data_IF_970504648605
#
_entry.id   IF_970504648605
#
_cell.length_a   1.000
_cell.length_b   1.000
_cell.length_c   1.000
_cell.angle_alpha   90.00
_cell.angle_beta   90.00
_cell.angle_gamma   90.00
#
_symmetry.space_group_name_H-M   'P 1'
#
loop_
_entity.id
_entity.type
_entity.pdbx_description
1 polymer ?
#
# COMPACT_ATOMS: atom_id res chain seq x y z
N UNK A 1 -17.23 13.81 18.79
CA UNK A 1 -16.82 15.18 19.14
C UNK A 1 -17.25 15.82 18.64
N UNK A 2 -17.75 17.11 19.47
CA UNK A 2 -18.50 18.73 18.85
C UNK A 2 -17.72 19.40 18.17
N UNK A 3 -16.37 19.68 18.21
CA UNK A 3 -15.40 20.29 16.86
C UNK A 3 -15.68 19.66 15.69
N UNK A 4 -16.06 18.28 14.73
CA UNK A 4 -16.32 17.93 13.78
C UNK A 4 -17.84 17.87 13.78
N UNK A 5 -19.09 18.09 14.14
CA UNK A 5 -20.14 18.39 13.99
C UNK A 5 -20.88 19.52 12.97
N UNK A 6 -20.24 20.46 12.64
CA UNK A 6 -20.51 21.34 11.94
C UNK A 6 -19.41 21.45 10.34
N UNK A 7 -18.65 20.56 10.64
CA UNK A 7 -17.31 20.50 9.12
C UNK A 7 -18.05 19.91 8.12
N UNK A 8 -18.56 20.34 7.55
CA UNK A 8 -18.87 19.56 5.75
C UNK A 8 -17.56 20.05 4.91
N UNK A 9 -17.52 18.84 4.30
CA UNK A 9 -16.70 18.44 3.23
C UNK A 9 -16.95 17.72 1.83
N UNK A 10 -18.58 17.18 2.39
CA UNK A 10 -19.29 16.39 1.08
C UNK A 10 -18.81 17.14 -0.30
N UNK A 11 -18.16 18.35 -0.61
CA UNK A 11 -17.95 18.47 -1.91
C UNK A 11 -16.31 17.68 -2.43
N UNK A 12 -15.71 17.17 -1.39
CA UNK A 12 -14.60 16.44 -1.85
C UNK A 12 -14.55 15.03 -2.04
N UNK A 13 -15.97 14.66 -1.82
CA UNK A 13 -16.72 12.80 -1.59
C UNK A 13 -15.98 11.83 -2.48
N UNK A 14 -16.44 12.89 -3.91
CA UNK A 14 -15.58 12.05 -5.60
C UNK A 14 -14.00 11.79 -5.40
N UNK A 15 -13.31 13.15 -4.85
CA UNK A 15 -12.01 12.88 -4.64
C UNK A 15 -11.32 12.04 -3.61
N UNK A 16 -12.14 12.01 -2.75
CA UNK A 16 -12.14 10.40 -1.57
C UNK A 16 -11.98 9.22 -2.38
N UNK A 17 -13.41 8.93 -2.80
CA UNK A 17 -13.76 7.84 -3.54
C UNK A 17 -12.76 6.87 -4.36
N UNK A 18 -12.07 8.58 -5.47
CA UNK A 18 -11.12 8.22 -6.56
C UNK A 18 -9.75 7.55 -5.62
N UNK A 19 -9.62 8.35 -4.43
CA UNK A 19 -8.53 7.55 -3.83
C UNK A 19 -8.33 5.95 -2.84
N UNK A 20 -9.70 6.10 -2.56
CA UNK A 20 -9.89 4.62 -2.06
C UNK A 20 -8.45 3.51 -2.33
N UNK A 21 -8.89 3.19 -3.49
CA UNK A 21 -8.00 2.33 -4.27
C UNK A 21 -6.44 2.42 -4.07
N UNK A 22 -6.34 3.78 -3.80
CA UNK A 22 -4.53 3.82 -3.11
C UNK A 22 -4.50 3.27 -1.81
N UNK A 23 -5.38 3.50 -0.82
CA UNK A 23 -5.46 2.68 0.03
C UNK A 23 -5.52 1.46 0.84
N UNK A 24 -6.08 0.69 -0.12
CA UNK A 24 -6.71 -0.56 -0.75
C UNK A 24 -4.96 -1.00 -0.91
N UNK A 25 -4.98 -2.68 0.17
CA UNK A 25 -3.79 -3.34 -0.19
C UNK A 25 -4.18 -4.19 -1.56
N UNK A 26 -2.98 -4.98 -2.91
CA UNK A 26 -3.55 -4.81 -4.06
C UNK A 26 -3.29 -6.39 -3.38
N UNK A 27 -2.37 -6.92 -2.65
CA UNK A 27 -2.56 -8.32 -2.09
C UNK A 27 -4.01 -8.62 -1.17
N UNK A 28 -3.94 -7.89 -0.37
CA UNK A 28 -5.10 -8.04 0.49
C UNK A 28 -6.34 -7.84 0.28
N UNK A 29 -6.46 -6.83 -0.64
CA UNK A 29 -7.62 -6.39 -1.54
C UNK A 29 -8.69 -5.91 -0.23
N UNK A 30 -7.89 -5.57 0.65
CA UNK A 30 -8.77 -5.02 1.64
C UNK A 30 -7.42 -3.68 1.82
N UNK A 31 -8.37 -3.01 2.85
CA UNK A 31 -7.83 -1.69 3.87
C UNK A 31 -6.62 -2.01 4.87
N UNK A 32 -5.57 -1.99 4.72
CA UNK A 32 -4.71 -3.00 5.79
C UNK A 32 -4.30 -2.38 7.38
N UNK A 33 -4.61 -2.92 8.18
CA UNK A 33 -5.03 -2.85 10.04
C UNK A 33 -3.21 -2.51 10.20
N UNK A 34 -2.38 -2.79 9.20
CA UNK A 34 -0.90 -2.58 9.57
C UNK A 34 -0.63 -2.09 8.65
N UNK A 35 -0.94 -0.59 7.94
CA UNK A 35 -0.13 0.02 6.98
C UNK A 35 0.85 0.78 6.76
N UNK A 36 1.72 0.41 5.75
CA UNK A 36 3.33 1.29 5.36
C UNK A 36 3.03 2.07 4.35
N UNK A 37 3.80 3.21 3.96
CA UNK A 37 3.35 4.24 2.90
C UNK A 37 4.96 2.99 2.04
N UNK A 38 4.36 2.98 1.13
CA UNK A 38 5.23 2.42 -0.63
C UNK A 38 6.10 3.61 -1.03
N UNK A 39 7.98 2.81 -0.26
CA UNK A 39 8.81 3.83 -0.97
C UNK A 39 9.24 3.26 -2.56
N UNK A 40 8.95 3.67 -3.79
CA UNK A 40 9.03 3.31 -5.12
C UNK A 40 10.99 3.29 -5.25
N UNK A 41 11.39 3.05 -5.87
CA UNK A 41 13.08 3.27 -6.22
C UNK A 41 13.29 4.80 -7.14
N UNK A 42 11.64 4.59 -8.22
CA UNK A 42 12.02 5.95 -8.98
C UNK A 42 10.79 6.73 -8.92
N UNK A 43 11.18 8.21 -8.40
CA UNK A 43 10.75 9.35 -7.80
C UNK A 43 9.89 9.83 -8.40
N UNK A 44 9.95 9.64 -10.03
CA UNK A 44 9.10 10.21 -10.54
C UNK A 44 7.38 9.67 -11.24
N UNK A 45 7.90 8.32 -10.78
CA UNK A 45 6.16 7.46 -10.64
C UNK A 45 5.34 7.54 -9.20
N UNK A 46 6.31 8.52 -7.84
CA UNK A 46 5.86 8.37 -7.05
C UNK A 46 4.23 9.04 -6.53
N UNK A 47 3.61 7.70 -6.27
CA UNK A 47 2.35 7.89 -5.51
C UNK A 47 1.96 7.03 -4.53
N UNK A 48 1.19 8.18 -3.11
CA UNK A 48 0.80 7.53 -1.56
C UNK A 48 0.18 6.34 -1.91
N UNK A 49 0.64 5.01 -1.76
CA UNK A 49 -0.07 4.06 -1.81
C UNK A 49 -0.27 3.61 -0.42
N UNK A 50 -0.34 2.67 0.29
CA UNK A 50 -0.56 1.82 1.40
C UNK A 50 -0.59 0.47 1.19
N UNK A 51 0.57 -0.39 1.69
CA UNK A 51 0.90 -1.52 1.86
C UNK A 51 0.35 -2.31 3.47
N UNK A 52 0.42 -3.46 3.53
CA UNK A 52 0.34 -4.19 4.87
C UNK A 52 1.91 -4.60 5.09
N UNK A 53 2.25 -4.16 6.31
CA UNK A 53 3.89 -4.46 6.88
C UNK A 53 4.02 -6.24 6.75
N UNK A 54 2.86 -6.72 7.26
CA UNK A 54 3.18 -8.14 7.44
C UNK A 54 3.05 -9.05 5.78
N UNK A 55 2.38 -8.15 5.01
CA UNK A 55 2.07 -9.22 3.41
C UNK A 55 3.60 -8.51 2.48
N UNK A 56 3.88 -7.07 2.63
CA UNK A 56 5.11 -6.71 2.36
C UNK A 56 6.44 -7.87 2.61
N UNK A 57 6.93 -8.17 3.99
CA UNK A 57 7.63 -8.66 4.61
C UNK A 57 7.12 -10.12 3.59
N UNK A 58 5.99 -10.70 3.63
CA UNK A 58 6.17 -12.06 2.84
C UNK A 58 6.56 -12.20 1.55
N UNK A 59 6.04 -11.08 0.33
CA UNK A 59 6.84 -10.79 -0.70
C UNK A 59 7.90 -10.94 -0.89
N UNK A 60 8.64 -10.49 0.24
CA UNK A 60 10.50 -10.08 0.45
C UNK A 60 11.01 -11.57 0.43
N UNK A 61 10.48 -12.81 1.40
CA UNK A 61 11.04 -13.60 2.29
C UNK A 61 10.96 -14.50 0.38
N UNK A 62 9.32 -14.42 -0.33
CA UNK A 62 9.20 -15.04 -0.83
C UNK A 62 10.28 -14.91 -2.22
N UNK A 63 10.81 -13.13 -2.33
CA UNK A 63 12.05 -13.14 -2.95
C UNK A 63 13.22 -14.24 -2.83
N UNK A 64 13.76 -13.47 -1.37
CA UNK A 64 14.62 -14.45 -0.66
C UNK A 64 14.64 -15.77 -1.17
N UNK A 65 13.95 -16.69 -0.81
CA UNK A 65 13.57 -17.96 -1.21
C UNK A 65 13.54 -18.12 -2.80
N UNK A 66 13.24 -17.44 -3.41
CA UNK A 66 13.82 -17.17 -5.25
C UNK A 66 15.35 -17.42 -5.44
N UNK A 67 16.30 -16.36 -4.50
CA UNK A 67 17.49 -16.12 -4.81
C UNK A 67 18.12 -17.36 -4.39
N UNK A 68 17.72 -17.64 -2.86
CA UNK A 68 18.63 -19.19 -2.44
C UNK A 68 18.48 -20.62 -3.16
N UNK A 69 17.04 -20.99 -3.89
CA UNK A 69 16.53 -21.97 -4.94
C UNK A 69 17.60 -21.65 -6.33
N UNK A 70 17.25 -20.45 -6.62
CA UNK A 70 18.35 -19.83 -8.21
C UNK A 70 19.64 -20.03 -7.79
N UNK A 71 20.28 -20.01 -6.30
CA UNK A 71 21.60 -20.31 -6.35
C UNK A 71 22.17 -21.61 -6.39
N UNK A 72 20.77 -22.87 -5.70
CA UNK A 72 20.98 -24.10 -5.69
C UNK A 72 21.11 -24.46 -6.79
N UNK A 73 20.31 -23.96 -7.80
CA UNK A 73 20.14 -24.39 -8.92
C UNK A 73 21.46 -24.33 -9.96
N UNK A 74 21.71 -23.24 -9.87
CA UNK A 74 23.38 -22.79 -10.65
C UNK A 74 24.53 -24.06 -9.99
N UNK A 75 24.25 -24.41 -8.84
CA UNK A 75 25.40 -25.26 -8.07
C UNK A 75 24.92 -26.77 -8.50
N UNK A 76 23.62 -27.20 -8.73
CA UNK A 76 22.73 -28.40 -9.25
C UNK A 76 23.78 -28.55 -10.81
N UNK A 77 24.46 -29.68 -11.02
CA UNK A 77 24.96 -30.31 -12.08
C UNK A 77 23.89 -31.34 -12.78
N UNK A 78 23.09 -32.00 -11.81
CA UNK A 78 22.32 -33.00 -12.48
C UNK A 78 20.81 -32.70 -13.63
N UNK A 79 20.54 -31.13 -13.48
CA UNK A 79 19.14 -30.95 -14.00
C UNK A 79 17.79 -31.36 -13.51
N UNK A 80 18.46 -32.67 -11.95
CA UNK A 80 16.83 -32.61 -11.35
C UNK A 80 16.91 -32.42 -10.32
N UNK A 81 18.18 -32.41 -9.28
CA UNK A 81 18.03 -32.54 -8.27
C UNK A 81 17.01 -31.87 -7.29
N UNK A 82 17.02 -30.70 -7.97
CA UNK A 82 16.26 -28.62 -7.09
C UNK A 82 14.13 -29.92 -7.33
N UNK A 83 14.35 -30.18 -8.59
CA UNK A 83 13.07 -31.03 -9.32
C UNK A 83 12.50 -32.37 -7.70
N UNK A 84 13.93 -33.13 -7.44
CA UNK A 84 13.59 -34.07 -6.73
C UNK A 84 13.59 -33.51 -5.31
N UNK A 85 14.24 -32.73 -5.30
CA UNK A 85 14.09 -32.13 -4.01
C UNK A 85 12.74 -31.71 -3.13
N UNK A 86 12.02 -31.08 -4.53
CA UNK A 86 10.88 -30.21 -4.31
C UNK A 86 9.36 -31.30 -4.67
N UNK A 87 9.92 -32.58 -5.60
CA UNK A 87 8.78 -33.45 -5.86
C UNK A 87 8.40 -33.73 -4.55
N UNK A 88 6.36 -33.62 -4.83
CA UNK A 88 5.34 -33.83 -3.19
C UNK A 88 4.89 -34.83 -4.13
N UNK A 89 3.50 -35.52 -3.52
CA UNK A 89 2.56 -36.66 -4.05
C UNK A 89 3.20 -37.64 -5.23
N UNK A 90 4.02 -38.51 -5.04
CA UNK A 90 4.69 -39.29 -5.40
C UNK A 90 3.88 -40.53 -5.28
N UNK A 91 3.34 -41.49 -6.49
CA UNK A 91 2.94 -42.95 -6.43
C UNK A 91 3.92 -43.71 -5.79
N UNK A 92 4.17 -45.07 -5.00
CA UNK A 92 4.83 -45.57 -4.81
C UNK A 92 6.02 -45.75 -5.23
N UNK A 93 5.99 -46.19 -6.62
CA UNK A 93 7.01 -46.15 -7.99
C UNK A 93 7.57 -45.02 -8.05
N UNK A 94 7.03 -43.93 -8.27
CA UNK A 94 7.95 -42.60 -8.17
C UNK A 94 9.07 -42.69 -7.12
N UNK A 95 8.07 -42.82 -6.23
CA UNK A 95 8.88 -42.54 -4.83
C UNK A 95 10.65 -43.35 -4.65
N UNK A 96 10.34 -44.60 -5.70
CA UNK A 96 11.45 -45.74 -5.93
C UNK A 96 12.53 -45.00 -6.74
N UNK A 97 11.31 -44.59 -7.89
CA UNK A 97 12.82 -43.70 -8.90
C UNK A 97 13.08 -42.58 -8.45
N UNK A 98 12.64 -42.01 -7.40
CA UNK A 98 13.27 -40.69 -7.04
C UNK A 98 14.74 -41.18 -6.01
N UNK A 99 14.62 -42.48 -5.49
CA UNK A 99 15.35 -42.73 -4.31
C UNK A 99 16.15 -43.65 -5.32
N UNK A 100 16.36 -44.11 -6.48
CA UNK A 100 17.25 -44.13 -7.27
C UNK A 100 17.68 -42.99 -8.32
N UNK A 101 17.25 -42.22 -8.74
CA UNK A 101 17.75 -41.00 -9.32
C UNK A 101 19.14 -40.26 -8.29
N UNK A 102 18.77 -40.32 -6.87
CA UNK A 102 18.82 -39.48 -5.88
C UNK A 102 20.76 -40.29 -5.58
N UNK A 103 21.08 -41.63 -6.13
CA UNK A 103 22.37 -42.39 -5.69
C UNK A 103 22.70 -41.67 -6.80
N UNK A 104 22.49 -40.93 -8.25
CA UNK A 104 23.49 -40.43 -9.11
C UNK A 104 23.84 -38.66 -8.79
N UNK A 105 22.86 -38.23 -7.51
CA UNK A 105 23.41 -37.08 -7.56
C UNK A 105 25.28 -36.18 -7.12
N UNK A 106 25.41 -37.02 -7.36
CA UNK A 106 27.24 -36.59 -7.54
C UNK A 106 27.62 -36.40 -8.96
N UNK A 107 26.46 -37.30 -9.78
CA UNK A 107 26.91 -36.94 -11.28
C UNK A 107 26.43 -35.60 -12.04
N UNK A 108 26.73 -34.92 -13.35
CA UNK A 108 26.23 -34.46 -14.18
C UNK A 108 25.24 -35.29 -15.07
N UNK A 109 24.12 -34.21 -15.48
CA UNK A 109 23.20 -34.56 -16.19
C UNK A 109 23.49 -35.41 -17.44
N UNK A 110 23.88 -35.45 -18.00
CA UNK A 110 25.00 -35.84 -19.54
C UNK A 110 25.38 -37.41 -18.65
N UNK A 111 26.12 -37.83 -17.68
CA UNK A 111 26.27 -39.04 -17.31
C UNK A 111 25.08 -39.97 -16.87
N UNK A 112 23.75 -38.74 -16.09
CA UNK A 112 22.63 -39.97 -15.66
C UNK A 112 22.33 -40.20 -16.93
N UNK A 113 22.09 -39.51 -18.14
CA UNK A 113 21.59 -39.67 -19.42
C UNK A 113 22.54 -41.19 -20.06
N UNK A 114 23.47 -41.24 -19.88
CA UNK A 114 24.36 -42.13 -20.52
C UNK A 114 24.52 -43.15 -19.46
N UNK A 115 24.14 -43.37 -18.44
CA UNK A 115 23.67 -44.44 -17.29
C UNK A 115 22.26 -44.95 -17.96
N UNK A 116 21.28 -43.98 -17.87
CA UNK A 116 19.62 -44.77 -18.24
C UNK A 116 19.60 -45.16 -19.73
N UNK A 117 20.49 -44.59 -20.45
CA UNK A 117 20.61 -45.14 -22.10
C UNK A 117 21.03 -46.45 -22.03
N UNK A 118 21.99 -46.89 -20.96
CA UNK A 118 22.48 -48.44 -20.94
C UNK A 118 22.19 -49.29 -20.33
N UNK A 119 21.09 -48.95 -19.40
CA UNK A 119 19.81 -49.38 -18.85
C UNK A 119 19.33 -50.02 -19.63
N UNK A 120 18.68 -48.80 -20.63
CA UNK A 120 17.97 -49.48 -21.41
C UNK A 120 18.12 -50.78 -22.64
N UNK A 121 19.38 -50.19 -23.03
CA UNK A 121 20.34 -51.67 -23.75
C UNK A 121 20.24 -53.03 -23.17
N UNK A 122 20.70 -52.58 -22.08
CA UNK A 122 20.71 -54.07 -20.94
C UNK A 122 19.47 -54.54 -20.48
N UNK A 123 18.59 -54.06 -20.56
CA UNK A 123 16.91 -54.00 -20.25
C UNK A 123 16.66 -55.90 -20.67
N UNK A 124 17.02 -55.96 -21.38
CA UNK A 124 16.49 -57.26 -22.65
C UNK A 124 16.96 -58.11 -22.10
N UNK A 125 18.17 -57.82 -21.68
CA UNK A 125 19.68 -59.26 -21.23
C UNK A 125 18.52 -59.30 -19.55
N UNK A 126 18.21 -58.66 -18.89
CA UNK A 126 18.08 -58.85 -17.69
C UNK A 126 16.39 -59.28 -17.76
N UNK A 127 15.56 -59.24 -18.59
CA UNK A 127 13.96 -60.26 -18.41
C UNK A 127 14.39 -61.13 -19.53
N UNK A 128 15.46 -61.35 -20.27
CA UNK A 128 15.73 -63.05 -20.54
C UNK A 128 15.78 -63.66 -19.38
N UNK A 129 15.33 -65.05 -20.05
CA UNK A 129 15.14 -66.37 -19.56
C UNK A 129 16.55 -67.40 -20.18
N UNK A 130 17.35 -66.65 -21.31
CA UNK A 130 18.74 -67.60 -21.98
C UNK A 130 19.56 -67.70 -20.68
N UNK A 131 20.17 -69.02 -21.21
CA UNK A 131 20.76 -69.49 -20.34
C UNK A 131 22.35 -68.25 -20.12
N UNK A 132 22.20 -67.90 -21.30
CA UNK A 132 23.67 -67.22 -21.42
C UNK A 132 23.71 -66.03 -20.54
N UNK A 133 22.32 -65.05 -20.62
CA UNK A 133 22.31 -64.19 -19.79
C UNK A 133 23.00 -63.26 -18.70
N UNK A 134 23.07 -64.41 -18.14
CA UNK A 134 23.69 -64.01 -16.50
C UNK A 134 25.17 -64.06 -16.79
N UNK A 135 25.74 -64.54 -17.97
CA UNK A 135 27.31 -64.39 -18.57
C UNK A 135 27.43 -63.19 -18.85
N UNK A 136 26.53 -63.03 -20.19
CA UNK A 136 26.49 -61.53 -21.02
C UNK A 136 26.07 -60.40 -20.03
N UNK A 137 25.94 -60.67 -18.84
CA UNK A 137 25.58 -59.21 -18.18
C UNK A 137 26.67 -59.58 -17.30
N UNK A 138 27.55 -60.41 -16.19
CA UNK A 138 29.22 -60.47 -16.16
C UNK A 138 29.96 -59.47 -17.03
N UNK A 139 30.19 -60.28 -17.45
CA UNK A 139 30.77 -59.74 -19.09
C UNK A 139 30.68 -57.94 -19.15
N UNK A 140 29.37 -57.81 -19.25
CA UNK A 140 29.18 -56.09 -19.49
C UNK A 140 29.23 -55.40 -18.21
N UNK A 141 28.94 -55.69 -17.36
CA UNK A 141 29.37 -54.89 -15.64
C UNK A 141 31.05 -55.20 -15.65
N UNK A 142 31.97 -56.17 -16.07
CA UNK A 142 33.15 -56.24 -15.96
C UNK A 142 33.92 -54.87 -17.16
N UNK A 143 32.88 -54.53 -18.37
CA UNK A 143 33.72 -53.79 -19.36
C UNK A 143 33.20 -52.26 -18.62
N UNK A 144 32.00 -52.37 -18.16
CA UNK A 144 31.49 -50.74 -18.05
C UNK A 144 31.61 -50.82 -16.37
N UNK A 145 32.78 -51.18 -15.93
CA UNK A 145 32.53 -51.00 -14.12
C UNK A 145 31.78 -49.82 -13.47
N UNK A 146 32.44 -48.50 -13.82
CA UNK A 146 31.94 -47.50 -13.33
C UNK A 146 30.57 -47.18 -13.34
N UNK A 147 29.45 -48.06 -13.49
CA UNK A 147 27.89 -48.39 -13.88
C UNK A 147 27.45 -49.58 -13.55
N UNK A 148 28.25 -50.56 -13.06
CA UNK A 148 28.05 -51.68 -12.75
C UNK A 148 27.02 -51.78 -11.55
N UNK A 149 27.47 -50.76 -10.28
CA UNK A 149 26.72 -50.57 -9.29
C UNK A 149 25.14 -50.04 -9.88
N UNK A 150 25.04 -49.01 -10.23
CA UNK A 150 23.44 -48.60 -10.96
C UNK A 150 23.00 -49.69 -11.88
N UNK A 151 23.66 -50.39 -12.24
CA UNK A 151 22.85 -51.95 -13.29
C UNK A 151 22.61 -52.98 -12.30
N UNK A 152 23.36 -53.10 -10.90
CA UNK A 152 22.53 -54.01 -9.69
C UNK A 152 21.58 -53.00 -8.59
N UNK A 153 21.51 -52.16 -9.24
CA UNK A 153 20.18 -51.00 -8.09
C UNK A 153 19.28 -51.26 -9.17
N UNK A 154 19.49 -51.11 -10.28
CA UNK A 154 18.44 -51.15 -10.79
C UNK A 154 17.86 -52.62 -11.94
N UNK A 155 18.42 -53.95 -11.47
CA UNK A 155 17.98 -55.00 -11.23
C UNK A 155 17.02 -55.23 -9.99
N UNK A 156 17.65 -54.76 -8.84
CA UNK A 156 16.43 -54.87 -7.59
C UNK A 156 15.63 -53.96 -7.58
N UNK A 157 15.08 -52.78 -8.26
CA UNK A 157 14.15 -52.15 -8.63
C UNK A 157 12.91 -52.93 -9.61
N UNK A 158 13.86 -52.98 -10.20
CA UNK A 158 12.88 -53.88 -11.98
C UNK A 158 11.79 -55.12 -11.09
N UNK A 159 12.49 -55.87 -10.16
CA UNK A 159 12.43 -57.35 -9.27
C UNK A 159 11.36 -56.31 -8.56
N UNK A 160 10.98 -55.26 -7.90
CA UNK A 160 10.07 -54.68 -7.07
C UNK A 160 9.08 -54.46 -8.13
N UNK A 161 9.21 -53.57 -9.38
CA UNK A 161 8.12 -53.70 -10.21
C UNK A 161 7.48 -54.43 -11.25
N UNK A 162 8.47 -55.68 -10.96
CA UNK A 162 7.82 -56.86 -11.57
C UNK A 162 8.02 -56.94 -13.06
N UNK A 163 8.17 -55.85 -13.54
CA UNK A 163 8.61 -55.94 -15.14
C UNK A 163 9.81 -54.76 -15.33
N UNK A 164 11.14 -55.14 -16.17
CA UNK A 164 12.06 -53.99 -16.23
C UNK A 164 11.76 -53.92 -17.18
N UNK A 165 11.41 -54.10 -18.67
CA UNK A 165 10.54 -52.87 -19.35
C UNK A 165 9.92 -51.96 -18.79
N UNK A 166 9.33 -51.93 -18.61
CA UNK A 166 8.30 -51.24 -17.98
C UNK A 166 8.98 -50.38 -17.06
N UNK A 167 9.99 -51.07 -16.13
CA UNK A 167 10.69 -50.41 -14.75
C UNK A 167 11.45 -48.89 -15.79
N UNK A 168 12.31 -49.61 -16.63
CA UNK A 168 13.43 -48.92 -17.26
C UNK A 168 12.44 -47.74 -18.20
N UNK A 169 11.47 -47.92 -18.85
CA UNK A 169 10.78 -46.83 -19.41
C UNK A 169 10.32 -45.67 -18.66
N UNK A 170 9.28 -46.45 -17.18
CA UNK A 170 8.64 -45.03 -16.57
C UNK A 170 9.55 -44.48 -15.96
N UNK A 171 11.51 -45.14 -15.47
CA UNK A 171 12.43 -44.35 -14.67
C UNK A 171 12.70 -43.35 -15.53
N UNK A 172 13.03 -43.66 -16.99
CA UNK A 172 13.35 -42.75 -17.69
C UNK A 172 12.40 -41.18 -17.80
N UNK A 173 10.88 -41.94 -18.35
CA UNK A 173 9.95 -41.15 -17.96
C UNK A 173 9.62 -40.03 -16.72
N UNK A 174 10.08 -40.81 -15.99
CA UNK A 174 10.22 -40.06 -14.60
C UNK A 174 11.27 -38.98 -14.52
N UNK A 175 12.56 -39.59 -15.21
CA UNK A 175 13.45 -38.18 -14.99
C UNK A 175 13.05 -37.33 -15.76
N UNK A 176 12.59 -37.33 -17.22
CA UNK A 176 12.49 -36.48 -18.30
C UNK A 176 11.45 -35.27 -17.32
N UNK A 177 10.14 -36.12 -17.17
CA UNK A 177 9.13 -35.16 -16.14
C UNK A 177 10.15 -34.05 -14.94
N UNK A 178 10.88 -34.57 -14.24
CA UNK A 178 11.69 -33.85 -13.23
C UNK A 178 12.52 -32.97 -13.91
N UNK A 179 13.26 -33.47 -15.09
CA UNK A 179 13.73 -31.98 -15.84
C UNK A 179 13.47 -31.13 -16.11
N UNK A 180 11.78 -31.60 -16.86
CA UNK A 180 10.64 -30.43 -17.01
C UNK A 180 10.54 -29.63 -15.84
N UNK A 181 10.00 -29.98 -14.56
CA UNK A 181 9.51 -29.38 -13.26
C UNK A 181 10.95 -28.89 -13.23
N UNK A 182 12.10 -29.28 -13.10
CA UNK A 182 13.33 -28.53 -12.65
C UNK A 182 13.35 -27.00 -13.69
N UNK A 183 13.33 -27.03 -15.11
CA UNK A 183 12.90 -25.88 -15.99
C UNK A 183 12.22 -24.93 -15.23
N UNK A 184 10.77 -25.62 -14.96
CA UNK A 184 9.69 -24.42 -14.46
C UNK A 184 10.01 -23.73 -13.58
N UNK A 185 10.97 -24.67 -12.10
CA UNK A 185 11.09 -23.68 -11.39
C UNK A 185 11.98 -23.35 -11.61
N UNK A 186 13.28 -22.96 -12.35
CA UNK A 186 13.80 -22.12 -12.98
C UNK A 186 13.42 -21.35 -13.38
N UNK A 187 12.18 -21.32 -14.62
CA UNK A 187 11.87 -19.90 -15.34
C UNK A 187 10.86 -19.24 -13.92
N UNK A 188 10.32 -20.02 -13.27
CA UNK A 188 9.23 -19.32 -12.03
C UNK A 188 10.38 -18.50 -11.43
N UNK A 189 11.16 -19.01 -10.78
CA UNK A 189 12.12 -18.25 -9.54
C UNK A 189 12.68 -17.16 -9.97
N UNK A 190 13.15 -17.30 -11.72
CA UNK A 190 13.52 -16.11 -12.08
C UNK A 190 12.71 -15.31 -12.52
N UNK A 191 11.71 -15.19 -12.90
CA UNK A 191 10.45 -14.28 -13.16
C UNK A 191 10.04 -13.68 -11.89
N UNK A 192 10.11 -14.26 -10.87
CA UNK A 192 10.14 -13.08 -9.38
C UNK A 192 10.85 -12.36 -9.22
N UNK A 193 12.38 -12.49 -9.71
CA UNK A 193 13.63 -11.60 -9.19
C UNK A 193 13.90 -10.91 -10.77
N UNK A 194 13.57 -11.31 -11.90
CA UNK A 194 13.40 -10.01 -13.09
C UNK A 194 12.34 -9.66 -13.61
N UNK A 195 12.48 -8.25 -14.13
CA UNK A 195 11.16 -7.84 -14.78
C UNK A 195 11.32 -7.90 -16.42
N UNK A 196 10.25 -7.65 -17.22
CA UNK A 196 10.48 -8.08 -18.83
C UNK A 196 11.60 -7.25 -19.52
N UNK A 197 12.18 -6.56 -18.25
CA UNK A 197 13.53 -6.01 -19.48
C UNK A 197 14.84 -6.54 -18.90
N UNK A 198 14.85 -7.18 -18.07
CA UNK A 198 15.69 -8.37 -17.53
C UNK A 198 16.47 -7.46 -16.35
N UNK A 199 15.77 -6.61 -15.47
CA UNK A 199 16.41 -5.87 -14.47
C UNK A 199 16.46 -6.85 -13.44
N UNK A 200 17.07 -7.28 -12.65
CA UNK A 200 17.40 -7.96 -11.08
C UNK A 200 17.12 -7.11 -10.04
N UNK A 201 16.09 -7.87 -8.93
CA UNK A 201 15.34 -6.85 -7.97
C UNK A 201 16.84 -7.39 -6.87
N UNK A 202 17.36 -6.60 -6.08
CA UNK A 202 18.31 -6.42 -4.99
C UNK A 202 17.42 -6.63 -3.98
N UNK A 203 17.98 -7.42 -2.88
CA UNK A 203 17.33 -8.26 -2.06
C UNK A 203 16.62 -7.23 -0.87
N UNK A 204 16.74 -6.00 -0.92
CA UNK A 204 15.68 -4.78 -0.21
C UNK A 204 15.17 -4.50 -1.56
N UNK A 205 14.45 -5.12 -2.37
CA UNK A 205 13.48 -4.84 -2.85
C UNK A 205 12.73 -5.94 -3.92
N UNK A 206 11.13 -5.46 -3.81
CA UNK A 206 10.12 -6.37 -4.21
C UNK A 206 9.44 -5.33 -5.80
N UNK A 207 9.06 -6.84 -6.18
CA UNK A 207 8.15 -5.38 -7.38
C UNK A 207 6.44 -5.37 -6.61
N UNK A 208 5.93 -3.97 -7.29
CA UNK A 208 4.86 -3.75 -6.31
C UNK A 208 3.64 -4.62 -7.46
N UNK A 209 3.03 -4.89 -6.68
CA UNK A 209 1.84 -6.11 -7.79
C UNK A 209 1.06 -5.58 -8.49
N UNK A 210 0.69 -4.30 -8.19
CA UNK A 210 -0.40 -3.40 -8.94
C UNK A 210 0.26 -2.73 -10.13
N UNK A 211 1.57 -2.02 -9.93
CA UNK A 211 2.18 -1.39 -11.03
C UNK A 211 3.67 -2.42 -11.96
N UNK A 212 4.13 -3.13 -11.31
CA UNK A 212 5.59 -3.91 -11.33
C UNK A 212 6.44 -3.02 -11.19
N UNK A 213 6.51 -1.55 -10.95
CA UNK A 213 7.55 -0.90 -10.42
C UNK A 213 8.41 -1.28 -9.10
N UNK A 214 9.46 -1.18 -9.21
CA UNK A 214 10.66 -1.64 -7.80
C UNK A 214 10.04 -0.95 -6.47
N UNK A 215 10.05 -1.41 -5.37
CA UNK A 215 9.70 -0.89 -4.07
C UNK A 215 10.92 -1.11 -3.27
N UNK A 216 11.31 -0.12 -2.21
CA UNK A 216 12.45 -0.45 -1.31
C UNK A 216 11.45 -1.12 -0.44
N UNK A 217 12.01 -2.40 0.71
CA UNK A 217 11.26 -2.89 1.19
C UNK A 217 11.99 -1.84 2.70
N UNK A 218 12.70 -2.07 2.97
CA UNK A 218 13.10 -1.91 4.04
C UNK A 218 12.96 -0.13 5.09
N UNK A 219 13.01 0.85 3.81
CA UNK A 219 12.31 2.46 3.73
C UNK A 219 10.90 2.09 3.91
N UNK A 220 9.96 1.19 3.12
CA UNK A 220 8.55 1.08 3.24
C UNK A 220 8.37 0.81 4.51
N UNK A 221 9.06 -0.31 5.44
CA UNK A 221 8.47 -1.09 6.25
C UNK A 221 8.85 0.09 7.57
N UNK A 222 10.15 1.50 7.39
CA UNK A 222 10.27 2.08 8.46
C UNK A 222 9.02 3.46 8.68
N UNK A 223 8.06 2.91 7.84
CA UNK A 223 6.63 4.50 7.53
C UNK A 223 5.40 4.02 8.47
N UNK A 224 5.94 2.62 8.72
CA UNK A 224 4.47 2.41 9.77
C UNK A 224 3.56 3.15 10.11
N UNK A 225 4.56 4.13 11.67
CA UNK A 225 3.61 4.36 12.26
C UNK A 225 3.23 6.03 11.50
N UNK A 226 3.99 6.77 10.31
CA UNK A 226 3.46 8.00 9.42
C UNK A 226 2.16 7.08 8.52
N UNK A 227 2.14 5.88 8.03
CA UNK A 227 1.21 5.18 7.20
C UNK A 227 -0.17 5.16 8.23
N UNK A 228 0.27 4.33 9.45
CA UNK A 228 -0.90 4.70 10.28
C UNK A 228 -1.62 6.11 10.42
N UNK A 229 -0.91 6.66 10.65
CA UNK A 229 -1.72 8.52 10.98
C UNK A 229 -2.24 8.71 9.74
N UNK A 230 -1.21 8.35 8.57
CA UNK A 230 -1.90 9.20 7.18
C UNK A 230 -3.47 8.41 6.88
N UNK A 231 -3.29 6.89 7.15
CA UNK A 231 -4.49 6.53 7.16
C UNK A 231 -5.62 6.42 8.03
N UNK A 232 -5.52 7.15 9.22
CA UNK A 232 -6.13 7.69 10.61
C UNK A 232 -6.99 9.06 9.92
N UNK A 233 -6.23 9.96 9.47
CA UNK A 233 -6.73 10.77 8.83
C UNK A 233 -7.57 10.85 7.90
N UNK A 234 -7.38 10.08 6.95
CA UNK A 234 -7.98 9.48 5.35
C UNK A 234 -9.48 9.22 5.70
N UNK A 235 -9.19 8.27 6.82
CA UNK A 235 -10.54 7.58 7.09
C UNK A 235 -11.36 8.71 7.89
N UNK A 236 -10.97 9.58 8.46
CA UNK A 236 -11.75 10.95 9.41
C UNK A 236 -12.38 11.34 8.27
N UNK A 237 -11.06 12.19 7.51
CA UNK A 237 -12.10 12.95 6.04
C UNK A 237 -13.32 12.44 5.20
N UNK A 238 -13.09 11.27 5.37
CA UNK A 238 -13.60 10.35 4.47
C UNK A 238 -15.30 10.19 5.33
N UNK A 239 -15.36 10.22 6.30
CA UNK A 239 -16.73 10.30 7.58
C UNK A 239 -17.04 11.76 7.24
N UNK A 240 -16.33 12.90 7.50
CA UNK A 240 -16.35 13.90 7.10
C UNK A 240 -17.25 14.36 6.56
N UNK A 241 -17.00 13.89 4.97
CA UNK A 241 -17.53 13.80 3.44
C UNK A 241 -18.72 12.81 3.45
N UNK A 242 -19.22 12.52 4.38
CA UNK A 242 -19.99 11.17 4.45
C UNK A 242 -20.50 10.43 3.55
N UNK A 243 -18.84 9.66 2.71
CA UNK A 243 -18.93 8.89 2.11
C UNK A 243 -19.32 7.38 2.60
N UNK A 244 -19.94 6.72 1.83
CA UNK A 244 -20.84 5.16 2.22
C UNK A 244 -19.91 4.55 1.33
N UNK A 245 -18.94 3.97 1.77
CA UNK A 245 -17.90 2.58 0.59
C UNK A 245 -17.45 1.41 1.79
N UNK A 246 -18.23 0.38 1.08
CA UNK A 246 -18.11 -1.24 1.77
C UNK A 246 -16.32 -1.33 2.20
N UNK A 247 -15.38 -0.67 1.28
CA UNK A 247 -14.02 -1.24 2.07
C UNK A 247 -13.69 -0.34 3.27
N UNK A 248 -14.23 0.99 3.22
CA UNK A 248 -13.72 1.65 4.52
C UNK A 248 -14.98 0.95 5.98
N UNK A 249 -16.15 0.92 5.67
CA UNK A 249 -17.05 0.31 6.60
C UNK A 249 -16.73 -1.37 6.92
N UNK A 250 -16.04 -1.62 6.23
CA UNK A 250 -15.83 -3.46 6.67
C UNK A 250 -13.78 -3.07 7.46
N UNK A 251 -13.15 -2.15 6.57
CA UNK A 251 -12.11 -1.88 7.63
C UNK A 251 -12.67 -1.31 9.13
N UNK A 252 -13.34 -0.79 9.16
CA UNK A 252 -14.11 0.24 10.87
C UNK A 252 -14.89 -1.10 11.44
N UNK A 253 -15.67 -2.19 10.89
CA UNK A 253 -15.93 -3.25 11.34
C UNK A 253 -14.86 -3.99 12.08
N UNK A 254 -13.73 -4.13 11.52
CA UNK A 254 -12.58 -4.58 12.27
C UNK A 254 -11.27 -4.03 13.22
N UNK A 255 -11.78 -2.97 13.52
CA UNK A 255 -11.13 -1.67 14.46
C UNK A 255 -11.75 -1.81 15.93
N UNK A 256 -11.13 -1.76 16.84
CA UNK A 256 -11.43 -0.69 18.17
C UNK A 256 -12.55 0.01 18.09
N UNK A 257 -13.69 0.27 18.73
CA UNK A 257 -14.91 1.02 19.45
C UNK A 257 -14.22 2.39 19.05
N UNK A 258 -13.27 2.88 19.98
CA UNK A 258 -12.59 3.94 19.67
C UNK A 258 -11.98 4.54 18.60
N UNK A 259 -12.08 3.76 17.74
CA UNK A 259 -10.83 3.90 16.56
C UNK A 259 -11.37 5.41 15.48
N UNK A 260 -12.69 5.78 15.81
CA UNK A 260 -12.78 6.84 14.77
C UNK A 260 -12.79 8.43 15.59
N UNK A 261 -12.58 8.01 17.18
CA UNK A 261 -12.51 9.17 18.01
C UNK A 261 -11.21 9.28 18.35
N UNK A 262 -10.05 8.09 17.97
CA UNK A 262 -8.60 8.47 18.12
C UNK A 262 -8.26 9.34 16.29
N UNK A 263 -8.95 8.58 15.13
CA UNK A 263 -8.86 9.18 13.67
C UNK A 263 -9.18 10.64 13.98
N UNK A 264 -10.11 11.20 14.21
CA UNK A 264 -10.69 12.77 14.39
C UNK A 264 -9.63 13.29 15.73
N UNK A 265 -9.41 12.56 16.39
CA UNK A 265 -8.17 13.70 16.84
C UNK A 265 -7.06 13.67 16.20
N UNK A 266 -6.69 12.58 16.03
CA UNK A 266 -5.40 12.94 14.57
C UNK A 266 -5.60 13.84 13.46
N UNK A 267 -6.61 14.02 12.87
CA UNK A 267 -7.17 15.06 12.07
C UNK A 267 -6.86 15.87 13.08
N UNK A 268 -7.76 16.33 13.75
CA UNK A 268 -7.60 17.68 14.67
C UNK A 268 -5.90 17.99 14.75
N UNK A 269 -5.51 16.98 15.18
CA UNK A 269 -3.45 17.83 15.48
C UNK A 269 -3.36 18.33 14.19
N UNK A 270 -2.99 17.27 13.11
CA UNK A 270 -2.59 17.66 11.82
C UNK A 270 -2.81 18.70 11.27
N UNK A 271 -4.70 18.98 11.23
CA UNK A 271 -4.98 20.33 10.91
C UNK A 271 -4.31 21.50 11.63
N UNK A 272 -3.91 21.32 12.84
CA UNK A 272 -3.74 22.59 13.75
C UNK A 272 -2.12 22.59 13.19
N UNK A 273 -0.96 21.13 13.05
CA UNK A 273 0.34 20.97 13.65
C UNK A 273 0.80 20.39 12.59
N UNK A 274 0.63 20.01 10.88
CA UNK A 274 0.94 19.07 9.92
C UNK A 274 2.50 18.90 9.81
N UNK A 275 3.14 19.74 10.63
CA UNK A 275 4.39 19.54 10.65
C UNK A 275 4.96 18.16 11.53
N UNK A 276 4.12 18.17 12.80
CA UNK A 276 4.40 16.96 13.77
C UNK A 276 3.91 15.67 13.08
N UNK A 277 3.68 15.07 12.02
CA UNK A 277 3.33 14.16 11.40
C UNK A 277 4.43 13.94 10.55
N UNK A 278 5.07 14.63 10.18
CA UNK A 278 6.39 14.67 9.21
C UNK A 278 6.36 14.07 7.75
N UNK A 279 5.47 14.14 7.05
CA UNK A 279 4.54 13.62 6.12
C UNK A 279 5.08 14.47 4.92
N UNK A 280 5.52 14.00 3.45
CA UNK A 280 6.28 14.17 2.20
C UNK A 280 5.20 15.01 1.39
N UNK A 281 5.71 15.71 0.74
CA UNK A 281 4.91 16.90 0.03
C UNK A 281 3.68 16.13 -1.01
N UNK A 282 3.69 14.95 -1.32
CA UNK A 282 3.17 14.31 -1.71
C UNK A 282 2.15 13.49 -0.93
N UNK A 283 2.52 13.27 0.46
CA UNK A 283 1.44 13.00 1.54
C UNK A 283 0.85 13.94 1.81
N UNK A 284 0.92 15.34 2.04
CA UNK A 284 0.19 16.43 2.52
C UNK A 284 -0.27 16.79 1.26
N UNK A 285 -0.29 17.02 0.12
CA UNK A 285 -1.07 17.17 -1.38
C UNK A 285 -2.14 15.78 -1.41
N UNK A 286 -1.47 14.38 -1.04
CA UNK A 286 -2.81 13.69 -1.59
C UNK A 286 -4.06 13.94 0.15
N UNK A 287 -3.93 14.46 0.92
CA UNK A 287 -4.72 15.05 2.30
C UNK A 287 -5.27 16.14 2.22
N UNK A 288 -4.58 16.81 1.30
CA UNK A 288 -5.45 18.52 0.89
C UNK A 288 -6.46 18.42 -0.38
N UNK A 289 -6.02 17.28 -1.17
CA UNK A 289 -6.77 16.92 -2.11
C UNK A 289 -8.22 15.90 -2.01
N UNK A 290 -7.87 15.66 -0.52
CA UNK A 290 -8.65 14.43 0.28
C UNK A 290 -9.83 15.85 1.34
N UNK A 291 -9.58 16.47 1.15
CA UNK A 291 -10.83 17.92 1.64
C UNK A 291 -9.88 18.19 3.34
N UNK A 292 -8.39 17.87 3.46
CA UNK A 292 -7.84 18.18 5.41
C UNK A 292 -7.82 20.12 4.94
N UNK A 293 -7.21 20.51 3.39
CA UNK A 293 -7.72 22.03 3.46
C UNK A 293 -8.89 22.82 4.21
N UNK A 294 -9.74 22.19 3.25
CA UNK A 294 -11.00 22.86 3.15
C UNK A 294 -11.80 22.54 4.94
N UNK A 295 -11.68 21.10 5.84
CA UNK A 295 -11.47 21.03 7.02
C UNK A 295 -10.85 22.37 8.07
N UNK A 296 -9.67 22.40 7.80
CA UNK A 296 -8.56 23.43 8.04
C UNK A 296 -9.70 24.94 8.32
N UNK A 297 -10.07 25.30 6.97
CA UNK A 297 -10.92 26.53 6.90
C UNK A 297 -11.92 26.71 7.77
N UNK A 298 -12.38 25.82 7.69
CA UNK A 298 -13.93 25.77 8.89
C UNK A 298 -13.50 25.75 10.07
N UNK A 299 -12.10 24.72 10.70
CA UNK A 299 -11.64 25.03 12.20
C UNK A 299 -11.06 25.97 12.67
N UNK A 300 -11.02 27.25 11.59
CA UNK A 300 -9.93 28.22 11.73
C UNK A 300 -10.94 29.16 12.95
N UNK A 301 -10.88 29.95 13.80
CA UNK A 301 -11.63 30.93 14.27
C UNK A 301 -12.87 30.29 14.71
N UNK A 302 -13.14 29.38 15.04
CA UNK A 302 -14.16 29.00 15.88
C UNK A 302 -14.54 29.20 17.41
N UNK A 303 -13.09 29.06 17.82
CA UNK A 303 -13.11 29.60 19.41
C UNK A 303 -13.37 31.52 19.51
N UNK A 304 -13.66 31.97 18.40
CA UNK A 304 -14.04 33.44 18.38
C UNK A 304 -15.45 33.42 17.69
N UNK A 305 -16.16 32.33 17.76
CA UNK A 305 -17.30 32.77 17.46
C UNK A 305 -18.36 31.75 18.09
N UNK A 306 -19.54 32.62 18.46
CA UNK A 306 -20.91 31.59 19.12
C UNK A 306 -21.67 31.74 18.85
N UNK A 307 -22.86 30.95 18.15
CA UNK A 307 -24.08 31.02 18.04
C UNK A 307 -24.89 31.69 18.85
N UNK A 308 -24.19 31.97 20.00
CA UNK A 308 -25.42 32.44 21.12
C UNK A 308 -25.29 34.13 20.89
N UNK A 309 -23.91 34.57 20.73
CA UNK A 309 -23.62 36.05 20.55
C UNK A 309 -24.11 36.71 19.40
N UNK A 310 -24.65 38.00 19.96
CA UNK A 310 -24.89 38.77 17.97
C UNK A 310 -23.80 38.94 17.37
N UNK A 311 -24.26 38.71 15.64
CA UNK A 311 -23.43 38.96 14.69
C UNK A 311 -22.48 39.58 14.96
N UNK A 312 -22.70 41.21 15.01
CA UNK A 312 -21.61 41.90 15.15
C UNK A 312 -20.68 41.54 16.38
N UNK A 313 -21.13 41.26 17.13
CA UNK A 313 -20.21 40.79 18.39
C UNK A 313 -19.38 39.78 17.80
N UNK A 314 -19.79 38.85 16.91
CA UNK A 314 -18.82 37.44 16.84
C UNK A 314 -17.81 38.02 15.33
N UNK A 315 -18.60 38.79 14.65
CA UNK A 315 -17.43 39.55 13.34
C UNK A 315 -16.35 40.30 14.03
N UNK A 316 -16.75 41.00 15.15
CA UNK A 316 -15.54 42.11 16.30
C UNK A 316 -15.05 40.99 16.82
N UNK A 317 -15.54 39.86 17.12
CA UNK A 317 -14.47 38.97 17.91
C UNK A 317 -13.56 38.20 16.90
N UNK A 318 -13.93 38.40 15.85
CA UNK A 318 -12.90 37.73 14.67
C UNK A 318 -11.49 38.79 14.05
N UNK A 319 -12.07 40.19 13.73
CA UNK A 319 -11.29 40.84 13.58
C UNK A 319 -10.33 41.97 14.88
N UNK A 320 -10.96 42.14 15.52
CA UNK A 320 -10.16 42.14 17.13
C UNK A 320 -9.38 41.36 16.85
N UNK A 321 -9.58 39.87 17.36
CA UNK A 321 -8.33 38.93 17.25
C UNK A 321 -7.43 38.90 16.16
N UNK A 322 -8.08 39.70 14.88
CA UNK A 322 -6.55 39.75 13.96
C UNK A 322 -6.09 40.74 14.15
N UNK A 323 -6.30 42.47 14.85
CA UNK A 323 -5.76 43.42 15.03
C UNK A 323 -5.05 43.15 16.40
N UNK A 324 -5.53 42.31 17.25
CA UNK A 324 -5.20 42.39 18.68
C UNK A 324 -5.06 43.86 19.64
N UNK A 325 -6.42 44.59 19.24
CA UNK A 325 -7.36 45.73 19.66
C UNK A 325 -7.34 45.55 20.67
N UNK A 326 -8.04 44.41 21.65
CA UNK A 326 -8.37 43.68 22.83
C UNK A 326 -7.11 43.81 24.02
N UNK A 327 -5.63 44.02 23.38
CA UNK A 327 -4.64 44.05 24.37
C UNK A 327 -3.96 45.32 24.44
N UNK A 328 -3.54 45.00 26.20
CA UNK A 328 -3.31 46.54 27.12
C UNK A 328 -1.92 47.44 25.84
N UNK A 329 -1.42 46.38 24.85
CA UNK A 329 -0.27 47.15 23.76
C UNK A 329 -0.65 46.35 22.84
N UNK A 330 -1.01 46.69 21.85
CA UNK A 330 -1.44 45.59 20.73
C UNK A 330 -0.31 45.68 19.72
N UNK A 331 0.32 46.45 19.39
CA UNK A 331 2.15 46.38 19.28
C UNK A 331 2.97 45.35 19.75
N UNK A 332 3.02 44.54 21.33
CA UNK A 332 3.36 43.87 22.05
C UNK A 332 2.79 42.14 21.87
N UNK A 333 1.19 42.41 21.50
CA UNK A 333 0.64 41.35 20.80
C UNK A 333 0.93 40.66 19.54
N UNK A 334 1.31 41.72 18.77
CA UNK A 334 1.53 41.47 17.45
C UNK A 334 3.29 41.20 17.18
N UNK A 335 4.26 41.48 18.20
CA UNK A 335 5.07 40.90 18.48
C UNK A 335 5.28 39.63 19.05
N UNK A 336 4.65 39.66 19.84
CA UNK A 336 4.97 37.94 20.02
C UNK A 336 3.61 37.25 19.27
N UNK A 337 3.15 36.98 18.59
CA UNK A 337 2.46 36.47 17.84
C UNK A 337 3.41 36.32 16.25
N UNK A 338 4.81 36.96 15.95
CA UNK A 338 5.51 37.13 15.10
C UNK A 338 5.25 38.07 13.60
N UNK A 339 4.53 39.38 13.88
CA UNK A 339 3.82 39.55 12.88
C UNK A 339 3.37 41.24 13.12
N UNK A 340 4.82 41.75 13.57
CA UNK A 340 5.20 43.18 13.57
C UNK A 340 5.16 43.65 12.56
N UNK A 341 4.85 43.61 11.31
CA UNK A 341 4.39 44.49 10.24
C UNK A 341 3.51 43.76 9.21
N UNK A 342 1.70 43.91 9.93
CA UNK A 342 1.12 43.64 8.99
C UNK A 342 0.31 44.94 8.34
N UNK A 343 0.46 44.73 7.25
CA UNK A 343 -0.05 45.87 6.10
C UNK A 343 -1.56 46.26 5.96
N UNK A 344 -2.25 45.15 6.53
CA UNK A 344 -3.54 45.40 6.46
C UNK A 344 -4.10 45.94 8.05
N UNK A 345 -3.67 46.42 8.81
CA UNK A 345 -3.59 46.44 10.27
C UNK A 345 -4.46 47.76 10.59
N UNK A 346 -4.04 48.85 9.64
CA UNK A 346 -5.03 50.34 9.21
C UNK A 346 -6.47 49.91 8.94
N UNK A 347 -6.41 49.19 7.76
CA UNK A 347 -7.42 49.10 7.03
C UNK A 347 -8.98 47.94 8.00
N UNK A 348 -8.19 47.06 8.95
CA UNK A 348 -9.03 46.71 9.66
C UNK A 348 -8.91 46.88 10.86
N UNK A 349 -8.49 48.27 11.45
CA UNK A 349 -9.00 49.04 12.37
C UNK A 349 -10.15 49.85 12.35
N UNK A 350 -10.03 50.19 11.05
CA UNK A 350 -11.16 51.37 10.13
C UNK A 350 -12.54 50.27 10.69
N UNK A 351 -12.35 48.97 9.45
CA UNK A 351 -13.38 48.37 9.54
C UNK A 351 -14.20 48.02 11.05
N UNK A 352 -13.34 47.38 12.02
CA UNK A 352 -14.12 47.67 13.29
C UNK A 352 -14.67 48.91 14.06
N UNK A 353 -14.06 50.03 13.21
CA UNK A 353 -14.99 51.49 13.89
C UNK A 353 -15.73 51.40 12.88
N UNK A 354 -15.96 51.01 12.09
CA UNK A 354 -17.50 51.52 11.17
C UNK A 354 -18.44 50.52 11.72
N UNK A 355 -18.11 49.24 11.85
CA UNK A 355 -19.12 48.01 12.57
C UNK A 355 -19.56 48.47 13.69
N UNK A 356 -18.62 49.25 14.83
CA UNK A 356 -18.60 49.94 16.24
C UNK A 356 -19.78 51.16 16.07
N UNK A 357 -19.45 51.83 14.90
CA UNK A 357 -20.53 53.35 14.67
C UNK A 357 -22.06 52.79 14.09
N UNK A 358 -22.24 51.49 14.05
CA UNK A 358 -23.74 50.88 12.82
C UNK A 358 -23.78 50.97 11.99
N UNK A 359 -22.34 50.73 11.57
CA UNK A 359 -22.86 50.63 9.73
C UNK A 359 -22.87 48.93 9.15
N UNK A 360 -23.62 49.17 8.74
CA UNK A 360 -23.69 47.39 7.24
C UNK A 360 -22.54 46.78 7.24
N UNK A 361 -22.58 45.27 8.23
CA UNK A 361 -21.91 44.65 8.54
C UNK A 361 -21.34 44.05 7.20
N UNK A 362 -22.28 43.69 6.61
CA UNK A 362 -21.79 43.23 4.78
C UNK A 362 -21.04 44.23 4.03
N UNK A 363 -21.51 45.55 4.00
CA UNK A 363 -20.79 46.79 3.21
C UNK A 363 -19.77 47.00 3.77
N UNK A 364 -19.00 46.68 5.18
CA UNK A 364 -17.93 47.38 5.59
C UNK A 364 -16.60 45.80 5.21
N UNK A 365 -17.56 44.35 5.69
CA UNK A 365 -16.91 43.72 5.17
C UNK A 365 -16.41 43.55 3.36
N UNK A 366 -17.21 44.02 2.73
CA UNK A 366 -16.94 43.79 1.08
C UNK A 366 -15.66 44.97 1.46
N UNK A 367 -16.04 45.77 1.72
CA UNK A 367 -14.85 47.20 1.25
C UNK A 367 -13.54 47.12 1.85
N UNK A 368 -13.50 45.85 2.68
CA UNK A 368 -12.33 45.70 3.47
C UNK A 368 -11.27 44.46 2.81
N UNK A 369 -12.07 43.53 2.36
CA UNK A 369 -11.51 42.67 0.97
C UNK A 369 -11.45 43.15 -0.24
N UNK A 370 -12.32 44.19 -0.53
CA UNK A 370 -11.58 44.94 -1.83
C UNK A 370 -10.74 45.76 -1.44
N UNK A 371 -9.75 46.24 -0.43
CA UNK A 371 -9.14 46.95 -0.35
C UNK A 371 -7.85 45.96 0.46
N UNK A 372 -7.78 44.96 0.87
CA UNK A 372 -6.78 43.65 0.85
C UNK A 372 -6.60 43.34 -0.40
N UNK A 373 -7.40 42.84 -1.41
CA UNK A 373 -7.22 42.56 -2.34
C UNK A 373 -6.40 43.28 -3.90
N UNK A 374 -6.30 44.54 -3.56
CA UNK A 374 -5.83 45.77 -4.34
C UNK A 374 -4.39 45.92 -3.75
N UNK A 375 -4.07 45.32 -2.64
CA UNK A 375 -3.07 45.54 -1.93
C UNK A 375 -1.82 44.83 -2.55
N UNK A 376 -0.23 45.78 -2.84
CA UNK A 376 0.61 45.08 -3.75
C UNK A 376 0.84 43.51 -3.26
N UNK A 377 1.01 43.48 -1.71
CA UNK A 377 1.71 42.50 -0.74
C UNK A 377 0.64 41.25 -1.07
N UNK A 378 -1.04 41.28 -1.71
CA UNK A 378 -1.77 40.41 -1.20
C UNK A 378 -1.38 39.04 -1.28
N UNK A 379 -1.62 38.58 0.11
CA UNK A 379 -1.83 37.03 0.06
C UNK A 379 -3.34 36.51 -0.04
N UNK A 380 -3.71 35.08 -1.09
CA UNK A 380 -4.54 34.68 -0.81
C UNK A 380 -4.96 33.64 0.19
N UNK A 381 -3.97 32.83 1.34
CA UNK A 381 -3.58 32.56 1.88
C UNK A 381 -3.37 33.11 3.46
N UNK A 382 -3.59 34.37 3.36
CA UNK A 382 -2.72 35.34 4.61
C UNK A 382 -4.39 35.28 5.56
N UNK A 383 -3.43 35.52 6.84
CA UNK A 383 -4.45 34.93 8.29
C UNK A 383 -5.12 36.17 7.97
N UNK A 384 -5.65 37.35 7.27
CA UNK A 384 -6.39 38.08 7.30
C UNK A 384 -8.01 37.44 6.12
N UNK A 385 -7.06 37.10 5.22
CA UNK A 385 -7.99 37.06 4.23
C UNK A 385 -8.91 35.41 4.97
N UNK A 386 -8.23 34.25 5.20
CA UNK A 386 -8.53 33.32 5.91
C UNK A 386 -10.22 33.49 7.33
N UNK A 387 -9.51 34.68 8.03
CA UNK A 387 -10.76 35.23 8.92
C UNK A 387 -11.95 36.40 7.96
N UNK A 388 -11.80 36.48 6.79
CA UNK A 388 -12.75 37.32 5.61
C UNK A 388 -13.66 36.05 5.41
N UNK A 389 -12.90 35.02 5.07
CA UNK A 389 -13.82 33.72 4.63
C UNK A 389 -14.24 32.75 5.68
N UNK A 390 -13.98 32.86 6.81
CA UNK A 390 -14.34 32.47 7.87
C UNK A 390 -15.65 32.98 7.90
N UNK A 391 -15.99 34.15 8.49
CA UNK A 391 -16.99 35.39 8.70
C UNK A 391 -18.02 34.84 7.08
N UNK A 392 -17.34 34.73 5.57
CA UNK A 392 -18.67 34.92 4.63
C UNK A 392 -19.25 33.86 5.10
N UNK A 393 -18.47 32.98 4.83
CA UNK A 393 -19.40 31.06 5.13
C UNK A 393 -20.51 31.07 6.45
N UNK A 394 -20.10 31.89 7.91
CA UNK A 394 -21.43 32.01 8.30
C UNK A 394 -22.32 32.58 8.31
N UNK A 395 -21.99 34.11 7.49
CA UNK A 395 -23.35 34.56 7.18
C UNK A 395 -23.93 34.02 6.14
N UNK A 396 -23.33 33.20 4.84
CA UNK A 396 -23.94 32.25 4.36
C UNK A 396 -25.10 31.46 4.57
N UNK A 397 -24.31 30.77 5.84
CA UNK A 397 -25.27 29.55 6.68
C UNK A 397 -25.95 30.10 7.04
N UNK A 398 -26.08 31.64 7.95
CA UNK A 398 -27.11 31.51 8.79
C UNK A 398 -28.34 32.26 7.83
N UNK A 399 -28.14 32.27 6.40
CA UNK A 399 -29.43 33.31 5.40
C UNK A 399 -29.83 31.96 4.67
N UNK A 400 -30.21 30.91 5.35
CA UNK A 400 -30.76 29.81 4.75
C UNK A 400 -32.24 29.52 5.17
N UNK A 401 -33.39 30.55 5.23
CA UNK A 401 -34.36 29.81 6.40
C UNK A 401 -35.07 28.51 5.38
N UNK A 402 -35.36 27.56 6.37
CA UNK A 402 -36.54 26.67 6.34
C UNK A 402 -37.54 27.15 5.64
N UNK A 403 -37.84 26.91 4.48
CA UNK A 403 -39.29 27.15 3.84
C UNK A 403 -40.46 26.15 3.99
N UNK A 404 -40.69 25.93 5.26
CA UNK A 404 -42.14 25.15 5.66
C UNK A 404 -42.92 26.51 5.92
N UNK A 405 -43.67 26.77 4.69
CA UNK A 405 -44.92 27.37 4.51
C UNK A 405 -45.72 26.31 4.94
N UNK A 406 -46.43 26.49 5.90
CA UNK A 406 -47.44 25.91 6.50
C UNK A 406 -48.50 26.98 5.77
N UNK A 407 -49.87 26.75 5.26
CA UNK A 407 -51.06 27.24 4.68
C UNK A 407 -51.42 26.49 3.67
N UNK A 408 -52.37 25.72 3.39
CA UNK A 408 -53.70 25.84 4.32
C UNK A 408 -55.09 26.35 3.32
N UNK A 409 -55.73 25.52 2.96
CA UNK A 409 -56.70 25.68 2.09
C UNK A 409 -57.94 24.37 2.50
N UNK A 410 -58.66 24.37 3.37
CA UNK A 410 -60.22 23.99 3.61
C UNK A 410 -60.62 24.61 2.64
N UNK A 411 -61.47 24.72 1.75
CA UNK A 411 -62.65 24.87 1.31
C UNK A 411 -63.66 24.13 0.80
N UNK A 412 -64.93 23.39 1.60
CA UNK A 412 -65.82 22.76 1.14
C UNK A 412 -66.81 23.05 0.04
N UNK A 413 -66.85 21.85 -1.05
CA UNK A 413 -68.45 22.02 -1.31
C UNK A 413 -68.63 20.45 -1.60
#
# INVERSE_FOLDING_TARGET
MPLFSDIDISDHRKAIAEKISLVIDPVLNEIPVDPILVNYLYPDKQVVRLFSYEKTRELQQMTETSRSILKELKEDNTGISIALKYAKNLSPSQERYKDFLLKMSALNGKSIDDILNELQQVAPLLSSSVIYSPLLLKLHRFIHRDIATYIQDFQRLAKIEGNVERAIAELIRFREEMFLQQTQITSFNHGQLTNQYGVQLTSNQIFCPFSKERIKVAESLRTRGQASNLLAIFIALSQLAKLKDADIENFLKCQASDYLEQANEKLLQYLRFPIWFNFSPLQQRFLAEAGAQAAKQQLNYRHLWSEEKQLEDNVLSVLIDYSKQDWNFPVFGLFISGHWRRHHHEAVSEAIKSIRRGEDIVVVLEQLKNGVQKHPSYNSQGSLTNRLEFIERKLTSNSLPIASLSGGLSVGI
#
